data_IF_953821779918
#
_entry.id   IF_953821779918
#
_cell.length_a   1.000
_cell.length_b   1.000
_cell.length_c   1.000
_cell.angle_alpha   90.00
_cell.angle_beta   90.00
_cell.angle_gamma   90.00
#
_symmetry.space_group_name_H-M   'P 1'
#
loop_
_entity.id
_entity.type
_entity.pdbx_description
1 polymer ?
#
# COMPACT_ATOMS: atom_id res chain seq x y z
N UNK A 1 2.70 -11.67 25.55
CA UNK A 1 3.26 -12.47 24.57
C UNK A 1 2.67 -13.84 24.35
N UNK A 2 1.63 -14.15 23.14
CA UNK A 2 0.97 -14.85 22.89
C UNK A 2 1.51 -15.17 21.65
N UNK A 3 2.67 -15.85 21.77
CA UNK A 3 3.24 -16.70 20.20
C UNK A 3 2.00 -17.34 19.31
N UNK A 4 2.59 -16.84 18.33
CA UNK A 4 1.72 -17.58 16.76
C UNK A 4 1.47 -19.00 17.31
N UNK A 5 -0.03 -19.37 17.26
CA UNK A 5 0.12 -20.85 17.71
C UNK A 5 -0.26 -21.27 16.18
N UNK A 6 1.37 -21.90 15.93
CA UNK A 6 0.95 -22.57 14.13
C UNK A 6 0.09 -24.20 14.56
N UNK A 7 -0.79 -24.62 13.98
CA UNK A 7 -1.15 -25.75 14.43
C UNK A 7 -0.11 -26.71 13.79
N UNK A 8 0.38 -27.96 14.77
CA UNK A 8 1.54 -28.55 14.13
C UNK A 8 0.47 -29.35 12.93
N UNK A 9 1.26 -29.38 11.83
CA UNK A 9 0.26 -30.54 10.69
C UNK A 9 0.33 -31.81 11.26
N UNK A 10 -0.59 -32.86 11.20
CA UNK A 10 -0.41 -34.29 11.46
C UNK A 10 0.22 -35.46 10.61
N UNK A 11 0.35 -34.46 9.19
CA UNK A 11 1.52 -35.23 8.78
C UNK A 11 3.00 -34.83 8.12
N UNK A 12 4.04 -35.43 8.70
CA UNK A 12 5.28 -34.33 8.14
C UNK A 12 5.35 -34.97 6.85
N UNK A 13 4.83 -35.58 6.04
CA UNK A 13 4.61 -35.60 4.49
C UNK A 13 4.42 -34.10 3.84
N UNK A 14 3.14 -33.59 4.12
CA UNK A 14 2.45 -32.29 3.78
C UNK A 14 3.60 -31.11 4.17
N UNK A 15 4.15 -31.08 5.04
CA UNK A 15 5.29 -30.33 5.06
C UNK A 15 6.36 -30.32 4.80
N UNK A 16 6.92 -31.82 4.37
CA UNK A 16 8.08 -31.97 3.86
C UNK A 16 7.95 -31.55 2.03
N UNK A 17 6.47 -31.45 1.42
CA UNK A 17 6.10 -31.28 0.34
C UNK A 17 5.73 -29.78 -0.07
N UNK A 18 5.14 -29.47 0.86
CA UNK A 18 5.26 -27.71 0.79
C UNK A 18 7.07 -27.27 1.08
N UNK A 19 7.47 -27.22 1.68
CA UNK A 19 9.03 -27.02 1.65
C UNK A 19 9.41 -27.56 0.39
N UNK A 20 9.35 -28.16 -0.05
CA UNK A 20 10.05 -28.97 -1.41
C UNK A 20 9.74 -27.84 -2.68
N UNK A 21 8.10 -27.01 -2.29
CA UNK A 21 7.57 -26.73 -3.32
C UNK A 21 8.22 -25.40 -3.31
N UNK A 22 8.33 -25.09 -1.88
CA UNK A 22 8.99 -23.00 -2.00
C UNK A 22 10.85 -23.42 -2.69
N UNK A 23 11.15 -24.88 -2.37
CA UNK A 23 12.62 -24.54 -2.66
C UNK A 23 12.45 -24.70 -4.35
N UNK A 24 11.18 -25.86 -4.79
CA UNK A 24 11.49 -25.74 -6.08
C UNK A 24 11.10 -24.37 -6.70
N UNK A 25 10.05 -23.37 -6.13
CA UNK A 25 10.05 -22.16 -6.05
C UNK A 25 11.66 -21.12 -6.76
N UNK A 26 12.04 -21.44 -5.84
CA UNK A 26 13.61 -21.12 -5.85
C UNK A 26 14.42 -21.65 -6.74
N UNK A 27 14.32 -22.28 -7.28
CA UNK A 27 15.44 -23.11 -8.09
C UNK A 27 14.62 -22.85 -9.13
N UNK A 28 13.39 -22.75 -9.17
CA UNK A 28 12.88 -22.97 -11.21
C UNK A 28 12.65 -21.07 -11.78
N UNK A 29 12.88 -20.02 -10.12
CA UNK A 29 13.04 -18.72 -10.38
C UNK A 29 14.25 -18.53 -9.55
N UNK A 30 15.16 -18.35 -10.23
CA UNK A 30 16.50 -17.60 -9.70
C UNK A 30 16.38 -16.03 -9.23
N UNK A 31 16.78 -16.33 -7.59
CA UNK A 31 16.91 -15.21 -6.87
C UNK A 31 16.80 -14.35 -7.71
N UNK A 32 17.69 -14.05 -8.53
CA UNK A 32 17.62 -12.38 -9.43
C UNK A 32 16.69 -11.72 -9.70
N UNK A 33 15.54 -12.53 -10.06
CA UNK A 33 14.29 -12.44 -10.94
C UNK A 33 13.32 -12.02 -10.00
N UNK A 34 13.16 -12.73 -8.92
CA UNK A 34 12.27 -12.49 -7.76
C UNK A 34 12.59 -11.07 -6.96
N UNK A 35 13.75 -10.94 -6.87
CA UNK A 35 14.59 -9.86 -6.37
C UNK A 35 14.16 -8.57 -7.04
N UNK A 36 14.52 -8.58 -8.83
CA UNK A 36 13.84 -7.73 -9.29
C UNK A 36 12.80 -7.41 -9.40
N UNK A 37 11.77 -8.15 -9.30
CA UNK A 37 10.18 -7.65 -9.11
C UNK A 37 9.96 -7.02 -7.72
N UNK A 38 10.55 -7.84 -6.74
CA UNK A 38 10.57 -7.22 -5.65
C UNK A 38 10.57 -5.62 -5.01
N UNK A 39 11.97 -5.48 -6.03
CA UNK A 39 12.29 -4.40 -5.89
C UNK A 39 12.00 -3.44 -6.88
N UNK A 40 11.04 -3.73 -8.11
CA UNK A 40 10.47 -2.79 -8.64
C UNK A 40 9.09 -2.12 -8.08
N UNK A 41 8.70 -3.16 -7.28
CA UNK A 41 7.48 -3.12 -6.47
C UNK A 41 7.41 -2.24 -5.22
N UNK A 42 8.97 -2.43 -4.82
CA UNK A 42 8.90 -1.01 -3.91
C UNK A 42 9.20 -0.51 -4.11
N UNK A 43 10.03 0.45 -5.22
CA UNK A 43 9.96 0.90 -6.10
C UNK A 43 9.15 1.95 -6.62
N UNK A 44 7.83 1.66 -6.94
CA UNK A 44 6.71 1.66 -7.77
C UNK A 44 5.99 2.19 -6.29
N UNK A 45 5.81 1.45 -5.04
CA UNK A 45 5.01 1.62 -3.73
C UNK A 45 5.60 2.70 -3.22
N UNK A 46 7.16 3.46 -3.17
CA UNK A 46 7.95 4.43 -2.73
C UNK A 46 7.29 5.76 -3.39
N UNK A 47 6.99 5.64 -4.75
CA UNK A 47 6.26 6.63 -5.75
C UNK A 47 5.02 7.21 -5.36
N UNK A 48 3.87 5.90 -4.87
CA UNK A 48 2.96 6.57 -4.39
C UNK A 48 2.68 7.23 -3.07
N UNK A 49 2.29 8.40 -3.23
CA UNK A 49 2.41 9.42 -2.38
C UNK A 49 0.58 9.40 -1.68
N UNK A 50 0.82 9.25 -0.34
CA UNK A 50 -0.69 9.48 1.03
C UNK A 50 -1.17 10.95 0.59
N UNK A 51 -2.10 11.42 0.65
CA UNK A 51 -2.45 12.55 0.70
C UNK A 51 -3.81 12.54 1.18
N UNK A 52 -4.07 12.87 2.15
CA UNK A 52 -5.51 13.66 3.14
C UNK A 52 -5.96 14.71 3.00
N UNK A 53 -7.51 14.34 2.80
CA UNK A 53 -8.63 15.08 2.16
C UNK A 53 -9.15 16.15 3.96
N UNK A 54 -7.97 16.78 4.61
CA UNK A 54 -8.19 17.73 5.28
C UNK A 54 -9.68 18.55 5.38
N UNK A 55 -10.30 18.75 4.49
CA UNK A 55 -11.51 19.39 4.42
C UNK A 55 -12.50 18.46 4.66
N UNK A 56 -12.79 17.43 4.06
CA UNK A 56 -13.59 15.76 4.53
C UNK A 56 -13.58 15.82 6.04
N UNK A 57 -12.31 16.01 6.51
CA UNK A 57 -12.31 15.61 8.11
C UNK A 57 -13.06 16.70 8.72
N UNK A 58 -12.83 17.63 8.08
CA UNK A 58 -13.50 19.05 9.23
C UNK A 58 -15.27 19.32 8.77
N UNK A 59 -15.55 18.44 7.25
CA UNK A 59 -16.80 18.76 7.40
C UNK A 59 -17.68 17.50 7.94
N UNK A 60 -17.02 16.25 7.63
CA UNK A 60 -17.93 15.14 8.95
C UNK A 60 -17.81 15.26 10.34
N UNK A 61 -16.92 15.68 10.82
CA UNK A 61 -16.80 16.66 12.44
C UNK A 61 -17.59 17.24 12.00
N UNK A 62 -17.81 18.36 11.76
CA UNK A 62 -19.36 19.48 12.14
C UNK A 62 -20.36 18.54 12.03
N UNK A 63 -20.40 17.64 11.03
CA UNK A 63 -21.85 17.26 10.57
C UNK A 63 -22.37 16.15 11.94
N UNK A 64 -21.49 15.57 12.63
CA UNK A 64 -21.60 15.14 13.94
C UNK A 64 -21.78 15.90 14.82
N UNK A 65 -21.51 17.24 15.08
CA UNK A 65 -21.40 18.06 15.97
C UNK A 65 -20.52 18.09 17.08
N UNK A 66 -19.44 17.72 16.43
CA UNK A 66 -17.84 17.29 17.36
C UNK A 66 -17.25 18.88 17.37
N UNK A 67 -16.73 18.98 18.73
CA UNK A 67 -15.62 20.58 18.83
C UNK A 67 -14.68 19.81 18.04
N UNK A 68 -13.58 20.98 17.97
CA UNK A 68 -11.70 20.73 18.30
C UNK A 68 -11.45 19.97 19.14
N UNK A 69 -11.55 20.29 20.21
CA UNK A 69 -11.22 20.33 21.94
C UNK A 69 -11.97 18.49 22.01
N UNK A 70 -12.92 18.32 21.62
CA UNK A 70 -13.77 17.31 21.65
C UNK A 70 -13.02 15.75 21.31
N UNK A 71 -12.59 16.17 20.00
CA UNK A 71 -11.51 15.33 19.13
C UNK A 71 -10.39 15.45 19.58
N UNK A 72 -9.48 17.11 20.32
CA UNK A 72 -8.65 16.39 20.86
C UNK A 72 -8.23 16.03 22.00
N UNK A 73 -9.50 16.03 22.81
CA UNK A 73 -9.78 15.42 24.33
C UNK A 73 -9.47 13.69 23.62
N UNK A 74 -10.41 12.94 22.47
CA UNK A 74 -10.78 12.00 22.61
C UNK A 74 -8.97 11.32 22.05
N UNK A 75 -8.30 12.17 21.39
CA UNK A 75 -7.30 11.95 20.38
C UNK A 75 -5.56 11.78 21.46
N UNK A 76 -6.09 12.44 22.64
CA UNK A 76 -4.81 12.29 23.99
C UNK A 76 -4.18 13.38 23.52
N UNK A 77 -4.47 15.27 22.95
CA UNK A 77 -3.74 15.63 22.16
C UNK A 77 -3.87 17.15 22.82
N UNK A 78 -3.34 18.08 22.66
CA UNK A 78 -4.07 19.44 22.50
C UNK A 78 -4.67 20.25 21.18
N UNK A 79 -5.96 20.86 22.01
CA UNK A 79 -7.01 21.33 20.84
C UNK A 79 -6.26 22.19 19.90
N UNK A 80 -4.95 22.96 19.86
CA UNK A 80 -4.04 23.62 19.16
C UNK A 80 -3.43 22.65 18.15
N UNK A 81 -2.77 21.75 18.48
CA UNK A 81 -2.47 20.39 17.33
C UNK A 81 -3.76 19.46 16.97
N UNK A 82 -4.57 19.02 16.86
CA UNK A 82 -5.40 18.92 16.70
C UNK A 82 -5.98 20.23 15.45
N UNK A 83 -6.33 20.94 15.85
CA UNK A 83 -6.08 22.60 14.80
C UNK A 83 -5.54 22.40 13.80
N UNK A 84 -4.28 22.40 13.89
CA UNK A 84 -3.32 22.15 13.23
C UNK A 84 -3.17 20.67 11.97
N UNK A 85 -3.42 19.77 13.10
CA UNK A 85 -3.98 18.63 12.26
C UNK A 85 -4.67 18.76 10.94
N UNK A 86 -5.92 18.99 11.40
CA UNK A 86 -7.15 19.38 10.83
C UNK A 86 -6.99 20.18 9.19
N UNK A 87 -6.28 21.20 9.51
CA UNK A 87 -6.15 22.49 8.52
C UNK A 87 -4.78 21.98 7.72
N UNK A 88 -4.22 21.16 7.79
CA UNK A 88 -3.39 20.45 7.21
C UNK A 88 -1.73 21.09 7.53
N UNK A 89 -1.63 22.18 8.41
CA UNK A 89 -0.58 22.62 9.18
C UNK A 89 0.20 21.85 9.69
N UNK A 90 -0.06 20.41 9.69
CA UNK A 90 0.58 19.39 10.39
C UNK A 90 0.05 18.01 9.73
N UNK A 91 1.07 17.15 9.37
CA UNK A 91 0.90 15.72 8.98
C UNK A 91 0.46 14.95 9.86
N UNK A 92 -0.54 14.07 9.40
CA UNK A 92 -1.19 13.18 10.16
C UNK A 92 0.08 11.82 9.75
N UNK A 93 0.25 11.19 11.13
CA UNK A 93 1.05 9.57 10.69
C UNK A 93 -0.26 9.05 10.75
N UNK A 94 0.34 7.44 10.73
CA UNK A 94 -0.34 6.19 10.01
C UNK A 94 -1.67 6.16 11.31
N UNK A 95 -1.04 6.26 13.01
CA UNK A 95 -1.71 5.76 13.46
C UNK A 95 -3.02 7.18 13.95
N UNK A 96 -2.31 8.20 14.16
CA UNK A 96 -3.58 9.06 14.22
C UNK A 96 -4.80 9.91 13.33
N UNK A 97 -4.34 9.62 11.95
CA UNK A 97 -4.93 9.15 10.97
C UNK A 97 -6.07 8.56 11.17
N UNK A 98 -5.72 6.74 11.38
CA UNK A 98 -6.40 5.61 11.98
C UNK A 98 -7.52 6.16 12.87
N UNK A 99 -7.18 6.73 14.15
CA UNK A 99 -7.80 7.20 15.25
C UNK A 99 -8.85 8.51 14.82
N UNK A 100 -8.57 9.10 13.79
CA UNK A 100 -9.49 10.15 13.71
C UNK A 100 -10.40 9.64 12.56
N UNK A 101 -10.46 8.56 12.12
CA UNK A 101 -11.24 8.07 10.67
C UNK A 101 -11.87 7.14 11.73
N UNK A 102 -11.59 5.91 13.02
CA UNK A 102 -12.51 5.36 13.68
C UNK A 102 -13.44 6.47 14.48
N UNK A 103 -12.93 7.73 15.28
CA UNK A 103 -13.94 8.46 15.92
C UNK A 103 -14.85 9.24 15.15
N UNK A 104 -14.82 9.30 13.63
CA UNK A 104 -15.51 10.16 12.77
C UNK A 104 -16.40 8.86 12.16
N UNK A 105 -16.08 7.53 12.33
CA UNK A 105 -16.63 6.67 11.80
C UNK A 105 -17.17 6.38 10.05
N UNK A 106 -15.70 7.10 9.36
CA UNK A 106 -15.96 7.28 7.85
C UNK A 106 -14.84 6.02 7.01
N UNK A 107 -15.19 5.92 5.59
CA UNK A 107 -14.33 4.72 5.28
C UNK A 107 -13.04 5.69 4.91
N UNK A 108 -11.74 5.08 4.84
CA UNK A 108 -10.64 5.67 4.47
C UNK A 108 -10.85 5.65 3.22
N UNK A 109 -11.42 5.45 2.22
CA UNK A 109 -11.43 5.57 0.85
C UNK A 109 -11.75 7.44 0.52
N UNK A 110 -13.08 7.74 1.47
CA UNK A 110 -13.15 9.07 1.27
C UNK A 110 -12.76 10.10 1.75
N UNK A 111 -11.43 9.91 2.69
CA UNK A 111 -10.52 10.88 3.49
C UNK A 111 -9.23 10.63 2.84
N UNK A 112 -9.13 9.57 1.87
CA UNK A 112 -7.33 9.58 1.29
C UNK A 112 -7.40 9.29 0.01
N UNK A 113 -6.42 9.83 -0.64
CA UNK A 113 -6.12 9.72 -1.76
C UNK A 113 -5.00 9.07 -2.00
N UNK A 114 -4.64 8.66 -3.18
CA UNK A 114 -2.89 8.35 -3.59
C UNK A 114 -2.36 8.97 -4.83
N UNK A 115 -1.67 9.31 -4.36
CA UNK A 115 -0.96 10.05 -6.06
C UNK A 115 0.62 9.71 -6.06
N UNK A 116 0.37 9.23 -7.89
CA UNK A 116 1.73 8.91 -8.07
C UNK A 116 2.86 10.50 -7.82
N UNK A 117 4.05 10.18 -7.38
CA UNK A 117 4.79 11.32 -6.97
C UNK A 117 5.22 11.62 -8.52
N UNK A 118 4.84 13.33 -8.94
CA UNK A 118 5.22 13.10 -10.25
C UNK A 118 6.82 13.90 -9.68
N UNK A 119 7.70 13.16 -10.09
CA UNK A 119 9.00 13.36 -10.28
C UNK A 119 9.20 14.29 -11.10
N UNK A 120 9.11 15.88 -10.78
CA UNK A 120 9.09 17.13 -12.20
C UNK A 120 10.92 17.36 -11.80
N UNK A 121 11.85 16.89 -13.22
CA UNK A 121 12.85 17.10 -13.23
C UNK A 121 12.73 18.43 -13.61
N UNK A 122 12.49 19.41 -12.91
CA UNK A 122 12.70 20.70 -13.21
C UNK A 122 13.96 21.23 -13.91
N UNK A 123 13.83 21.27 -15.04
CA UNK A 123 14.60 21.22 -16.23
C UNK A 123 14.50 22.85 -16.10
N UNK A 124 15.72 23.27 -15.06
CA UNK A 124 16.24 24.71 -15.12
C UNK A 124 16.86 25.06 -16.84
N UNK A 125 16.26 25.96 -17.27
CA UNK A 125 16.33 26.65 -18.74
C UNK A 125 18.27 27.00 -18.55
N UNK A 126 19.05 26.41 -18.25
CA UNK A 126 20.23 26.77 -18.77
C UNK A 126 21.37 25.22 -18.91
N UNK A 127 22.39 25.11 -19.87
CA UNK A 127 23.15 24.46 -20.32
C UNK A 127 22.79 23.42 -21.12
N UNK A 128 22.88 23.80 -21.86
CA UNK A 128 23.60 22.91 -23.28
C UNK A 128 23.46 21.57 -23.35
N UNK A 129 22.59 21.03 -24.55
CA UNK A 129 22.98 19.63 -25.32
C UNK A 129 23.02 18.10 -24.09
N UNK A 130 22.11 17.82 -24.17
CA UNK A 130 21.99 16.12 -24.79
C UNK A 130 19.94 15.64 -24.96
N UNK A 131 20.06 16.08 -26.13
CA UNK A 131 18.74 15.33 -26.30
C UNK A 131 18.13 13.93 -26.07
N UNK A 132 17.62 14.06 -24.55
CA UNK A 132 16.94 12.30 -24.33
C UNK A 132 15.35 12.99 -24.82
N UNK A 133 15.05 12.10 -25.58
CA UNK A 133 13.46 12.03 -26.40
C UNK A 133 12.87 11.14 -25.73
N UNK A 134 11.88 11.17 -24.74
CA UNK A 134 11.09 10.04 -24.18
C UNK A 134 10.23 9.99 -25.02
N UNK A 135 10.46 9.05 -25.48
CA UNK A 135 9.11 8.37 -26.88
C UNK A 135 8.41 7.48 -25.48
N UNK A 136 7.39 7.80 -25.44
CA UNK A 136 5.90 7.09 -24.74
C UNK A 136 5.41 6.17 -25.58
N UNK A 137 6.19 5.17 -25.77
CA UNK A 137 6.23 3.69 -26.10
C UNK A 137 6.11 2.76 -25.33
N UNK A 138 5.14 3.04 -23.82
CA UNK A 138 5.17 2.14 -22.87
C UNK A 138 4.18 1.28 -22.40
N UNK A 139 3.15 1.28 -23.37
CA UNK A 139 1.56 0.82 -23.54
C UNK A 139 1.17 -0.48 -23.56
N UNK A 140 2.34 -1.45 -24.67
CA UNK A 140 1.90 -2.77 -24.96
C UNK A 140 2.65 -3.90 -23.97
N UNK A 141 3.78 -3.98 -23.47
CA UNK A 141 4.37 -4.57 -22.69
C UNK A 141 3.78 -4.67 -21.38
N UNK A 142 3.29 -3.89 -20.98
CA UNK A 142 2.38 -3.75 -19.99
C UNK A 142 1.70 -4.48 -19.31
N UNK A 143 0.36 -4.45 -20.18
CA UNK A 143 -0.89 -5.14 -20.44
C UNK A 143 -0.55 -6.37 -20.22
N UNK A 144 0.09 -7.10 -20.97
CA UNK A 144 0.35 -8.38 -21.11
C UNK A 144 1.34 -8.95 -19.91
N UNK A 145 2.05 -8.14 -19.17
CA UNK A 145 2.93 -8.36 -18.04
C UNK A 145 1.40 -8.45 -17.14
N UNK A 146 0.68 -7.87 -16.73
CA UNK A 146 -0.39 -7.97 -15.81
C UNK A 146 -1.65 -8.92 -15.87
N UNK A 147 -1.73 -9.44 -17.63
CA UNK A 147 -2.42 -10.85 -17.93
C UNK A 147 -1.87 -12.09 -17.56
N UNK A 148 -0.67 -11.87 -17.50
CA UNK A 148 0.54 -12.98 -17.60
C UNK A 148 0.05 -13.27 -15.61
N UNK A 149 0.37 -12.13 -14.82
CA UNK A 149 0.43 -12.27 -13.27
C UNK A 149 -1.44 -12.79 -13.02
N UNK A 150 -2.37 -12.34 -13.83
CA UNK A 150 -3.95 -12.51 -13.63
C UNK A 150 -3.79 -14.02 -13.51
N UNK A 151 -3.24 -14.94 -14.20
CA UNK A 151 -3.55 -16.25 -14.88
C UNK A 151 -2.55 -17.09 -14.02
N UNK A 152 -1.79 -16.84 -13.24
CA UNK A 152 -0.49 -17.15 -12.33
C UNK A 152 -1.44 -17.26 -11.13
N UNK A 153 -2.08 -15.82 -10.83
CA UNK A 153 -3.43 -15.92 -9.63
C UNK A 153 -4.15 -17.28 -10.08
N UNK A 154 -5.34 -17.11 -11.03
CA UNK A 154 -5.94 -18.05 -11.34
C UNK A 154 -5.84 -18.84 -10.72
N UNK A 155 -4.84 -19.81 -11.44
CA UNK A 155 -3.89 -21.05 -11.26
C UNK A 155 -3.51 -21.71 -9.51
N UNK A 156 -3.22 -20.24 -8.86
CA UNK A 156 -3.00 -20.52 -7.23
C UNK A 156 -4.32 -20.44 -6.61
N UNK A 157 -5.20 -19.71 -6.79
CA UNK A 157 -6.54 -19.73 -6.58
C UNK A 157 -7.31 -21.45 -6.67
N UNK A 158 -7.48 -21.89 -7.80
CA UNK A 158 -7.67 -23.38 -8.23
C UNK A 158 -7.31 -24.49 -7.57
N UNK A 159 -5.50 -24.41 -7.29
CA UNK A 159 -4.89 -25.11 -6.69
C UNK A 159 -5.66 -25.17 -4.99
N UNK A 160 -5.64 -24.24 -4.16
CA UNK A 160 -5.73 -23.73 -2.88
C UNK A 160 -7.20 -24.51 -3.22
N UNK A 161 -8.54 -24.68 -3.65
CA UNK A 161 -9.70 -24.92 -3.82
C UNK A 161 -9.65 -26.65 -4.05
N UNK A 162 -9.03 -27.24 -4.81
CA UNK A 162 -8.22 -28.42 -4.89
C UNK A 162 -8.18 -29.24 -3.91
N UNK A 163 -7.46 -28.75 -2.77
CA UNK A 163 -6.58 -28.98 -1.42
C UNK A 163 -7.99 -28.76 -0.63
N UNK A 164 -8.74 -27.75 -0.52
CA UNK A 164 -9.76 -27.58 0.88
C UNK A 164 -11.36 -28.41 0.25
N UNK A 165 -10.97 -29.38 -1.04
CA UNK A 165 -11.99 -29.95 -1.32
C UNK A 165 -11.49 -31.57 -1.26
N UNK A 166 -10.03 -32.63 -0.68
CA UNK A 166 -9.77 -33.36 0.07
C UNK A 166 -9.69 -33.46 1.43
#
# INVERSE_FOLDING_TARGET
MNGLFFPKPKDKTLAALFILSIFYLFYKYPYPQCAYYILNIILHLKKIIMKVKHHKICEVRLNKGYSQEFMAEVMDISQSQYSRLENGETTFDVEKLGKVIEILQVNPMDIIDFEESKTTIVNSPNVNNNHWVVNSKINENQEELINQLKEVFQIFIQLIKKELKN
#
